data_IF_765984716455
#
_entry.id   IF_765984716455
#
_cell.length_a   1.000
_cell.length_b   1.000
_cell.length_c   1.000
_cell.angle_alpha   90.00
_cell.angle_beta   90.00
_cell.angle_gamma   90.00
#
_symmetry.space_group_name_H-M   'P 1'
#
loop_
_entity.id
_entity.type
_entity.pdbx_description
1 polymer ?
#
# COMPACT_ATOMS: atom_id res chain seq x y z
N UNK A 1 8.57 -12.40 -25.45
CA UNK A 1 9.01 -11.36 -24.88
C UNK A 1 8.39 -10.76 -23.43
N UNK A 2 9.16 -10.04 -22.21
CA UNK A 2 8.29 -9.72 -21.46
C UNK A 2 8.74 -8.21 -21.04
N UNK A 3 8.01 -7.49 -20.25
CA UNK A 3 8.32 -6.26 -19.82
C UNK A 3 7.82 -5.82 -18.83
N UNK A 4 8.70 -5.20 -17.76
CA UNK A 4 8.13 -4.47 -16.80
C UNK A 4 8.46 -3.09 -16.35
N UNK A 5 7.30 -2.76 -15.50
CA UNK A 5 7.45 -1.64 -15.25
C UNK A 5 8.17 -0.89 -13.58
N UNK A 6 8.94 -0.21 -13.56
CA UNK A 6 8.72 0.58 -11.57
C UNK A 6 7.98 1.92 -12.01
N UNK A 7 7.74 2.30 -10.67
CA UNK A 7 7.01 3.45 -10.51
C UNK A 7 7.66 4.12 -9.29
N UNK A 8 7.90 5.29 -9.15
CA UNK A 8 8.27 6.13 -8.04
C UNK A 8 7.35 5.68 -6.77
N UNK A 9 7.75 6.05 -5.42
CA UNK A 9 7.12 5.69 -4.45
C UNK A 9 6.21 6.77 -3.67
N UNK A 10 4.84 6.94 -4.00
CA UNK A 10 4.20 7.82 -3.55
C UNK A 10 4.32 8.20 -1.70
N UNK A 11 4.18 9.41 -1.30
CA UNK A 11 4.29 10.19 -0.34
C UNK A 11 2.91 10.30 0.55
N UNK A 12 3.15 10.12 2.08
CA UNK A 12 2.06 9.91 2.94
C UNK A 12 0.97 11.60 2.28
N UNK A 13 1.90 12.45 2.28
CA UNK A 13 1.07 13.80 2.09
C UNK A 13 -0.62 13.77 0.56
N UNK A 14 0.85 12.93 -0.40
CA UNK A 14 -0.44 12.75 -1.68
C UNK A 14 -1.24 11.75 -1.04
N UNK A 15 -0.99 10.42 -0.50
CA UNK A 15 -2.15 9.68 -0.05
C UNK A 15 -3.30 10.35 0.21
N UNK A 16 -3.19 11.48 1.36
CA UNK A 16 -4.18 12.07 1.95
C UNK A 16 -4.68 13.10 0.78
N UNK A 17 -4.06 13.90 -0.21
CA UNK A 17 -4.60 14.53 -1.08
C UNK A 17 -5.74 13.67 -1.46
N UNK A 18 -5.21 12.70 -2.24
CA UNK A 18 -6.28 11.63 -3.11
C UNK A 18 -7.46 11.13 -2.47
N UNK A 19 -7.31 10.87 -1.02
CA UNK A 19 -8.69 10.37 0.25
C UNK A 19 -9.48 11.89 0.09
N UNK A 20 -9.01 13.19 0.28
CA UNK A 20 -9.35 14.16 0.62
C UNK A 20 -10.58 14.77 -0.63
N UNK A 21 -10.34 14.18 -1.90
CA UNK A 21 -10.45 14.43 -3.20
C UNK A 21 -11.55 13.47 -3.54
N UNK A 22 -11.88 12.51 -2.34
CA UNK A 22 -12.62 11.41 -2.69
C UNK A 22 -12.51 10.21 -3.23
N UNK A 23 -11.66 10.22 -3.49
CA UNK A 23 -10.46 9.49 -4.68
C UNK A 23 -9.85 8.30 -4.07
N UNK A 24 -9.32 6.99 -5.23
CA UNK A 24 -9.08 5.70 -5.09
C UNK A 24 -7.81 5.45 -5.52
N UNK A 25 -6.41 5.35 -4.56
CA UNK A 25 -5.68 4.87 -5.67
C UNK A 25 -5.87 3.72 -6.11
N UNK A 26 -4.79 3.64 -7.44
CA UNK A 26 -4.69 2.46 -8.52
C UNK A 26 -4.52 1.30 -7.38
N UNK A 27 -4.70 -0.14 -7.84
CA UNK A 27 -4.47 -1.51 -7.44
C UNK A 27 -3.20 -1.10 -7.41
N UNK A 28 -2.66 -1.94 -6.36
CA UNK A 28 -1.42 -2.02 -5.83
C UNK A 28 0.12 -0.89 -6.27
N UNK A 29 -0.57 0.10 -6.13
CA UNK A 29 0.40 1.28 -6.24
C UNK A 29 0.97 1.97 -4.89
N UNK A 30 0.64 1.15 -4.01
CA UNK A 30 0.96 1.90 -2.30
C UNK A 30 1.26 0.34 -1.57
N UNK A 31 2.21 0.79 -0.48
CA UNK A 31 2.64 -0.26 0.23
C UNK A 31 2.81 0.53 1.84
N UNK A 32 2.46 -0.22 2.72
CA UNK A 32 2.28 0.40 3.95
C UNK A 32 3.21 -1.13 4.87
N UNK A 33 4.09 -0.12 5.65
CA UNK A 33 4.99 -1.45 6.31
C UNK A 33 4.80 -0.77 7.86
N UNK A 34 4.55 -1.08 9.23
CA UNK A 34 4.34 -2.30 8.77
C UNK A 34 2.99 -2.79 8.69
N UNK A 35 2.38 -3.87 8.01
CA UNK A 35 0.89 -4.26 7.64
C UNK A 35 0.17 -4.43 9.03
N UNK A 36 -0.58 -3.47 9.40
CA UNK A 36 -1.26 -3.64 10.68
C UNK A 36 -1.38 -5.22 10.31
N UNK A 37 -1.12 -5.44 11.39
CA UNK A 37 -1.36 -7.42 12.37
C UNK A 37 -2.82 -7.47 13.21
N UNK A 38 -3.62 -6.01 12.61
CA UNK A 38 -4.92 -6.13 13.49
C UNK A 38 -6.28 -7.39 11.97
N UNK A 39 -6.28 -8.35 12.80
CA UNK A 39 -6.80 -9.56 12.60
C UNK A 39 -6.70 -10.70 11.54
N UNK A 40 -5.18 -11.19 11.53
CA UNK A 40 -4.56 -12.05 11.91
C UNK A 40 -4.37 -12.88 13.04
N UNK A 41 -4.74 -14.08 13.13
CA UNK A 41 -4.44 -14.97 14.55
C UNK A 41 -3.12 -15.37 14.31
N UNK A 42 -1.94 -14.92 15.15
CA UNK A 42 -0.43 -15.35 14.86
C UNK A 42 -0.56 -16.45 15.97
N UNK A 43 -0.01 -17.46 15.34
CA UNK A 43 0.26 -18.78 16.51
C UNK A 43 2.02 -18.89 16.25
N UNK A 44 2.70 -18.02 17.04
CA UNK A 44 4.19 -18.23 17.48
C UNK A 44 4.19 -20.04 17.44
N UNK A 45 4.92 -20.31 16.62
CA UNK A 45 5.98 -21.51 16.81
C UNK A 45 7.07 -22.02 17.28
N UNK A 46 6.96 -22.12 18.84
CA UNK A 46 7.83 -22.46 19.05
C UNK A 46 9.25 -23.49 18.70
#
# INVERSE_FOLDING_TARGET
>A
FALGFSLYPITIEQIMEVADAGLVMPPKSTWFEPKLLSGLVTHLLD
#
